data_IF_821792825542
#
_entry.id   IF_821792825542
#
_cell.length_a   1.000
_cell.length_b   1.000
_cell.length_c   1.000
_cell.angle_alpha   90.00
_cell.angle_beta   90.00
_cell.angle_gamma   90.00
#
_symmetry.space_group_name_H-M   'P 1'
#
loop_
_entity.id
_entity.type
_entity.pdbx_description
1 polymer ?
#
# COMPACT_ATOMS: atom_id res chain seq x y z
N UNK A 1 -12.91 -16.87 -7.50
CA UNK A 1 -12.73 -15.21 -7.92
C UNK A 1 -12.17 -14.56 -7.07
N UNK A 2 -12.18 -14.54 -5.62
CA UNK A 2 -11.44 -13.58 -5.18
C UNK A 2 -9.63 -13.60 -5.57
N UNK A 3 -9.26 -15.29 -5.64
CA UNK A 3 -7.92 -15.42 -5.72
C UNK A 3 -6.93 -14.65 -6.88
N UNK A 4 -8.72 -14.74 -8.50
CA UNK A 4 -8.05 -14.06 -9.43
C UNK A 4 -8.14 -12.65 -9.41
N UNK A 5 -8.97 -11.95 -8.73
CA UNK A 5 -8.81 -10.47 -8.43
C UNK A 5 -7.62 -9.92 -7.70
N UNK A 6 -7.22 -10.51 -6.64
CA UNK A 6 -5.71 -10.60 -5.90
C UNK A 6 -4.72 -10.88 -6.63
N UNK A 7 -4.66 -11.96 -7.75
CA UNK A 7 -3.59 -12.09 -8.47
C UNK A 7 -3.47 -10.76 -9.92
N UNK A 8 -4.52 -10.00 -10.16
CA UNK A 8 -5.22 -9.29 -10.91
C UNK A 8 -4.05 -8.13 -10.50
N UNK A 9 -4.78 -7.55 -9.27
CA UNK A 9 -4.33 -6.53 -8.44
C UNK A 9 -2.53 -6.67 -8.26
N UNK A 10 -2.25 -7.74 -7.66
CA UNK A 10 -0.91 -7.92 -7.39
C UNK A 10 0.13 -7.74 -8.79
N UNK A 11 -0.34 -8.58 -9.60
CA UNK A 11 0.22 -7.83 -11.32
C UNK A 11 -0.14 -6.81 -11.78
N UNK A 12 -1.24 -6.12 -11.62
CA UNK A 12 -1.47 -4.00 -11.92
C UNK A 12 -0.39 -3.90 -11.12
N UNK A 13 -0.64 -3.76 -9.91
CA UNK A 13 0.55 -3.26 -8.95
C UNK A 13 1.81 -3.61 -9.30
N UNK A 14 2.73 -4.27 -10.00
CA UNK A 14 3.49 -4.28 -11.03
C UNK A 14 3.81 -3.57 -11.96
N UNK A 15 2.81 -3.78 -12.66
CA UNK A 15 3.16 -2.90 -14.09
C UNK A 15 2.40 -1.22 -13.77
N UNK A 16 2.28 -0.81 -12.71
CA UNK A 16 2.18 0.39 -12.79
C UNK A 16 3.18 1.55 -11.99
N UNK A 17 4.21 0.72 -11.78
CA UNK A 17 5.88 1.26 -12.08
C UNK A 17 6.55 2.35 -12.70
N UNK A 18 5.40 3.44 -13.09
CA UNK A 18 6.28 4.24 -14.25
C UNK A 18 4.97 5.42 -14.25
N UNK A 19 4.22 5.14 -13.97
CA UNK A 19 2.69 6.37 -14.97
C UNK A 19 2.42 6.98 -13.34
N UNK A 20 1.60 8.19 -13.42
CA UNK A 20 1.08 9.42 -12.56
C UNK A 20 -0.13 7.93 -12.31
N UNK A 21 -0.85 7.82 -11.09
CA UNK A 21 -1.64 7.11 -10.27
C UNK A 21 -3.03 8.31 -10.13
N UNK A 22 -3.77 7.77 -10.81
CA UNK A 22 -5.25 8.55 -10.35
C UNK A 22 -5.87 8.09 -8.93
N UNK A 23 -5.97 9.18 -8.36
CA UNK A 23 -6.54 9.08 -6.96
C UNK A 23 -7.55 7.57 -6.54
N UNK A 24 -8.34 7.79 -7.35
CA UNK A 24 -9.13 6.33 -7.80
C UNK A 24 -8.72 5.45 -7.64
N UNK A 25 -7.69 4.94 -8.78
CA UNK A 25 -6.99 3.76 -8.74
C UNK A 25 -5.99 3.51 -7.57
N UNK A 26 -5.41 4.65 -6.85
CA UNK A 26 -4.28 4.30 -6.31
C UNK A 26 -5.53 3.80 -4.47
N UNK A 27 -6.59 4.58 -4.64
CA UNK A 27 -7.55 4.02 -3.14
C UNK A 27 -7.83 2.90 -3.40
N UNK A 28 -7.93 1.94 -4.68
CA UNK A 28 -8.68 0.37 -4.90
C UNK A 28 -7.50 -0.40 -4.41
N UNK A 29 -6.31 0.29 -4.67
CA UNK A 29 -5.33 -0.74 -4.64
C UNK A 29 -5.14 -0.67 -3.02
N UNK A 30 -4.89 0.37 -2.24
CA UNK A 30 -4.74 0.69 -1.00
C UNK A 30 -5.70 -0.18 -0.70
N UNK A 31 -7.30 0.16 -0.83
CA UNK A 31 -7.91 -1.21 0.33
C UNK A 31 -7.82 -2.24 0.15
N UNK A 32 -7.43 -2.89 -1.20
CA UNK A 32 -6.63 -4.23 -1.31
C UNK A 32 -5.52 -4.59 -0.95
N UNK A 33 -4.41 -4.12 -0.53
CA UNK A 33 -3.43 -4.68 -0.51
C UNK A 33 -3.28 -4.01 1.41
N UNK A 34 -3.31 -2.90 1.98
CA UNK A 34 -3.29 -3.06 3.79
C UNK A 34 -4.22 -3.83 3.85
N UNK A 35 -5.12 -3.78 4.27
CA UNK A 35 -5.99 -5.43 4.97
C UNK A 35 -5.17 -6.63 4.35
N UNK A 36 -4.49 -6.94 3.69
CA UNK A 36 -4.40 -8.32 3.61
C UNK A 36 -2.72 -8.12 3.90
N UNK A 37 -1.83 -7.32 3.84
CA UNK A 37 -0.65 -7.30 4.30
C UNK A 37 -0.58 -7.37 6.03
N UNK A 38 -1.72 -6.30 6.33
CA UNK A 38 -1.75 -6.24 7.81
C UNK A 38 -2.26 -7.66 8.68
N UNK A 39 -3.37 -7.89 7.89
CA UNK A 39 -3.58 -9.70 8.32
C UNK A 39 -2.58 -10.77 8.32
N UNK A 40 -1.54 -10.54 7.32
CA UNK A 40 -0.50 -11.35 7.24
C UNK A 40 0.76 -10.94 7.97
N UNK A 41 0.72 -9.54 8.51
CA UNK A 41 1.49 -9.15 9.42
C UNK A 41 1.41 -9.72 11.40
N UNK A 42 -0.14 -9.33 11.43
CA UNK A 42 -0.89 -9.91 12.55
C UNK A 42 -0.53 -11.26 13.03
N UNK A 43 -0.74 -12.36 11.80
CA UNK A 43 -0.61 -13.58 11.86
C UNK A 43 0.97 -13.94 11.85
N UNK A 44 1.78 -13.19 12.03
CA UNK A 44 3.07 -13.64 12.52
C UNK A 44 3.81 -13.44 11.01
N UNK A 45 3.76 -13.19 10.27
CA UNK A 45 4.63 -13.00 9.04
C UNK A 45 5.57 -11.69 8.93
N UNK A 46 6.53 -12.44 8.62
CA UNK A 46 7.78 -11.34 8.67
C UNK A 46 7.54 -10.01 7.81
N UNK A 47 7.87 -8.78 8.60
CA UNK A 47 8.22 -7.80 7.97
C UNK A 47 9.01 -7.98 6.27
N UNK A 48 9.89 -8.66 5.99
CA UNK A 48 11.25 -8.91 5.28
C UNK A 48 10.41 -9.83 4.43
N UNK A 49 9.60 -10.32 4.65
CA UNK A 49 8.92 -11.56 3.67
C UNK A 49 8.31 -10.79 2.45
N UNK A 50 8.47 -11.65 1.18
CA UNK A 50 8.37 -11.30 -0.12
C UNK A 50 7.01 -10.43 -0.53
N UNK A 51 6.32 -11.25 -0.41
CA UNK A 51 4.69 -10.52 0.03
C UNK A 51 4.61 -8.82 0.60
N UNK A 52 5.02 -9.00 1.78
CA UNK A 52 5.36 -7.52 2.60
C UNK A 52 5.98 -6.54 2.05
N UNK A 53 7.28 -6.69 1.49
CA UNK A 53 8.14 -6.02 0.76
C UNK A 53 7.36 -5.98 -0.41
N UNK A 54 6.69 -6.52 -1.51
CA UNK A 54 6.51 -6.03 -2.47
C UNK A 54 5.18 -5.58 -2.41
N UNK A 55 3.93 -5.60 -1.48
CA UNK A 55 3.36 -4.79 -1.12
C UNK A 55 3.51 -3.20 -0.93
N UNK A 56 4.56 -3.09 0.04
CA UNK A 56 5.43 -1.92 0.16
C UNK A 56 5.70 -1.28 -0.78
N UNK A 57 6.49 -2.19 -1.63
CA UNK A 57 6.88 -1.18 -3.04
C UNK A 57 5.80 -0.76 -3.75
N UNK A 58 4.42 -1.12 -3.70
CA UNK A 58 3.09 -0.93 -4.89
C UNK A 58 3.02 -0.07 -3.83
N UNK A 59 2.57 0.13 -2.71
CA UNK A 59 1.93 1.39 -1.55
C UNK A 59 2.49 2.54 -1.62
N UNK A 60 4.21 2.85 -1.81
CA UNK A 60 5.02 3.66 -1.85
C UNK A 60 4.61 4.28 -2.81
N UNK A 61 4.31 3.94 -4.18
CA UNK A 61 4.00 4.07 -5.11
C UNK A 61 2.82 5.18 -5.56
N UNK A 62 1.46 4.12 -4.54
CA UNK A 62 0.21 5.22 -4.58
C UNK A 62 0.27 6.69 -4.38
N UNK A 63 0.93 7.54 -3.35
CA UNK A 63 0.51 8.62 -3.16
C UNK A 63 1.49 9.74 -4.30
N UNK A 64 0.46 11.07 -4.36
CA UNK A 64 1.25 11.71 -5.56
C UNK A 64 2.54 12.31 -4.87
N UNK A 65 3.65 11.95 -6.40
CA UNK A 65 4.89 12.32 -6.19
C UNK A 65 5.07 13.49 -5.60
N UNK A 66 6.33 13.60 -4.59
CA UNK A 66 7.15 14.68 -4.24
C UNK A 66 6.79 14.39 -2.69
N UNK A 67 6.63 15.49 -1.69
CA UNK A 67 5.78 15.73 -0.12
C UNK A 67 5.21 14.88 0.37
N UNK A 68 4.21 14.07 -0.30
CA UNK A 68 2.84 13.22 0.26
C UNK A 68 3.71 11.96 -0.46
N UNK A 69 4.05 11.26 -0.64
CA UNK A 69 4.86 10.43 -0.88
C UNK A 69 5.73 9.80 -0.08
N UNK A 70 6.87 11.37 0.28
CA UNK A 70 8.07 11.03 0.88
C UNK A 70 7.39 10.79 2.65
N UNK A 71 6.67 11.68 2.87
CA UNK A 71 6.33 11.74 3.97
C UNK A 71 4.94 10.19 4.57
N UNK A 72 4.09 9.99 3.56
CA UNK A 72 3.32 8.74 3.56
C UNK A 72 4.05 7.67 3.98
N UNK A 73 5.33 7.42 2.82
CA UNK A 73 6.81 6.06 2.96
C UNK A 73 6.93 6.51 4.85
N UNK A 74 7.74 7.81 4.90
CA UNK A 74 8.73 7.22 6.28
C UNK A 74 7.95 7.54 7.10
N UNK A 75 6.09 7.97 7.24
CA UNK A 75 5.10 7.26 8.26
C UNK A 75 5.01 6.00 8.53
N UNK A 76 4.93 5.82 7.49
CA UNK A 76 3.88 4.14 7.58
C UNK A 76 4.96 3.16 6.83
N UNK A 77 5.75 3.24 6.44
CA UNK A 77 6.23 2.00 5.33
C UNK A 77 7.78 1.30 5.94
N UNK A 78 7.79 2.13 7.14
CA UNK A 78 9.05 1.96 8.14
C UNK A 78 9.27 0.77 8.63
N UNK A 79 8.29 -0.02 9.32
CA UNK A 79 8.27 -0.64 10.29
C UNK A 79 7.28 -1.80 10.11
N UNK A 80 7.25 -3.02 10.83
CA UNK A 80 5.98 -3.54 11.37
C UNK A 80 4.61 -2.44 12.12
N UNK A 81 5.44 -1.89 12.92
CA UNK A 81 4.32 -0.76 13.80
C UNK A 81 3.88 0.14 13.25
N UNK A 82 4.68 0.53 12.18
CA UNK A 82 4.12 1.57 11.03
C UNK A 82 3.09 1.03 10.68
N UNK A 83 3.06 -0.12 10.06
CA UNK A 83 2.44 -0.34 8.50
C UNK A 83 1.32 -0.77 9.32
N UNK A 84 1.30 -1.50 10.57
CA UNK A 84 0.02 -1.71 11.39
C UNK A 84 -1.13 -0.26 11.58
N UNK A 85 -0.28 0.64 11.78
CA UNK A 85 -1.17 1.50 11.95
C UNK A 85 -1.61 2.40 11.00
N UNK A 86 -1.54 2.02 9.51
CA UNK A 86 -2.35 2.52 8.39
C UNK A 86 -3.80 2.42 8.82
N UNK A 87 -4.36 3.31 8.06
CA UNK A 87 -5.92 3.28 8.62
C UNK A 87 -6.28 2.06 7.26
N UNK A 88 -7.15 1.87 7.57
CA UNK A 88 -7.58 0.55 6.08
C UNK A 88 -8.54 1.34 5.47
N UNK A 89 -9.13 2.49 5.81
CA UNK A 89 -9.44 3.72 4.45
C UNK A 89 -8.59 5.01 4.24
N UNK A 90 -8.54 4.89 3.16
CA UNK A 90 -7.40 5.84 2.71
C UNK A 90 -8.07 7.09 2.45
N UNK A 91 -9.28 7.29 2.97
CA UNK A 91 -9.98 8.53 2.97
C UNK A 91 -9.83 9.29 4.58
N UNK A 92 -9.27 8.16 5.57
CA UNK A 92 -8.57 8.65 6.86
C UNK A 92 -7.07 9.08 6.79
N UNK A 93 -6.65 8.87 5.69
CA UNK A 93 -4.93 10.10 5.89
C UNK A 93 -5.11 11.29 5.63
N UNK A 94 -4.22 11.94 6.28
CA UNK A 94 -4.36 13.25 6.33
C UNK A 94 -3.79 13.63 4.50
N UNK A 95 -3.73 14.96 4.45
CA UNK A 95 -3.89 15.42 3.10
C UNK A 95 -2.15 15.89 2.75
N UNK A 96 -1.62 15.16 4.48
CA UNK A 96 0.01 15.90 3.99
C UNK A 96 0.48 14.40 3.78
N UNK A 97 -0.17 13.47 3.48
CA UNK A 97 0.44 12.27 2.92
C UNK A 97 -0.66 11.42 2.19
N UNK A 98 -1.98 12.12 2.06
CA UNK A 98 -3.12 11.34 0.58
C UNK A 98 -3.24 12.37 -0.07
N UNK A 99 -3.78 12.24 -1.66
CA UNK A 99 -4.07 13.19 -2.65
C UNK A 99 -3.60 14.79 -2.74
#
# INVERSE_FOLDING_TARGET
MLAEAGKLVWSAGSTIVGVFVEKSKAEELYRFIVPDIQQDLRNGKSFESEKVVSGIKILEKLPPIGARRRNFSRRYLKSKTDFLALPQDPDALSIAYWW
#
